data_IF_968932065873
#
_entry.id   IF_968932065873
#
_cell.length_a   1.000
_cell.length_b   1.000
_cell.length_c   1.000
_cell.angle_alpha   90.00
_cell.angle_beta   90.00
_cell.angle_gamma   90.00
#
_symmetry.space_group_name_H-M   'P 1'
#
loop_
_entity.id
_entity.type
_entity.pdbx_description
1 polymer ?
#
# COMPACT_ATOMS: atom_id res chain seq x y z
N UNK A 1 -78.85 -6.19 10.93
CA UNK A 1 -78.46 -6.12 9.60
C UNK A 1 -76.49 -5.43 9.73
N UNK A 2 -75.55 -6.48 9.88
CA UNK A 2 -74.59 -5.89 9.62
C UNK A 2 -73.70 -5.62 8.52
N UNK A 3 -73.66 -4.26 8.28
CA UNK A 3 -73.27 -3.66 6.75
C UNK A 3 -71.54 -4.74 6.79
N UNK A 4 -71.33 -4.83 5.87
CA UNK A 4 -70.45 -5.27 5.40
C UNK A 4 -69.24 -3.59 5.57
N UNK A 5 -67.89 -3.56 5.78
CA UNK A 5 -67.09 -2.38 5.71
C UNK A 5 -66.21 -3.21 5.10
N UNK A 6 -66.27 -2.57 3.49
CA UNK A 6 -65.22 -2.99 2.65
C UNK A 6 -64.01 -1.73 2.50
N UNK A 7 -63.13 -2.05 2.60
CA UNK A 7 -62.15 -0.71 2.63
C UNK A 7 -61.50 0.24 3.63
N UNK A 8 -62.21 -0.18 4.70
CA UNK A 8 -62.14 0.24 6.19
C UNK A 8 -60.49 -0.46 6.70
N UNK A 9 -59.48 -0.07 7.34
CA UNK A 9 -58.65 -0.75 8.50
C UNK A 9 -59.33 -1.04 9.70
N UNK A 10 -58.72 -2.50 10.24
CA UNK A 10 -59.36 -2.92 11.24
C UNK A 10 -59.27 -1.63 12.29
N UNK A 11 -60.26 -1.52 13.14
CA UNK A 11 -60.24 -0.65 14.52
C UNK A 11 -59.26 -1.05 15.26
N UNK A 12 -58.56 -0.40 16.07
CA UNK A 12 -57.44 -0.71 17.17
C UNK A 12 -58.61 -0.74 18.06
N UNK A 13 -58.01 -1.53 19.34
CA UNK A 13 -58.75 -1.91 20.89
C UNK A 13 -57.63 -0.84 21.72
N UNK A 14 -56.57 -0.41 21.58
CA UNK A 14 -55.96 0.71 21.97
C UNK A 14 -56.01 2.09 22.03
N UNK A 15 -55.92 3.11 22.59
CA UNK A 15 -55.98 4.57 22.30
C UNK A 15 -54.37 5.03 22.25
N UNK A 16 -54.82 5.39 20.35
CA UNK A 16 -53.54 6.05 19.57
C UNK A 16 -53.61 7.41 19.78
N UNK A 17 -51.72 7.21 20.01
CA UNK A 17 -51.75 8.94 20.13
C UNK A 17 -52.32 10.32 19.37
N UNK A 18 -52.80 9.47 18.40
CA UNK A 18 -53.23 10.54 17.00
C UNK A 18 -54.60 10.67 17.07
N UNK A 19 -55.11 10.20 18.01
CA UNK A 19 -56.34 10.88 18.80
C UNK A 19 -56.46 11.99 19.65
N UNK A 20 -55.12 11.96 20.22
CA UNK A 20 -54.96 13.08 21.40
C UNK A 20 -54.32 14.17 20.24
N UNK A 21 -53.24 13.86 19.66
CA UNK A 21 -52.30 14.99 18.33
C UNK A 21 -52.97 14.58 17.17
N UNK A 22 -53.63 14.99 16.43
CA UNK A 22 -53.61 14.50 14.97
C UNK A 22 -52.42 15.17 13.78
N UNK A 23 -51.63 15.83 14.97
CA UNK A 23 -50.27 15.53 13.95
C UNK A 23 -48.93 14.95 14.51
N UNK A 24 -49.34 13.79 15.61
CA UNK A 24 -48.36 13.09 16.19
C UNK A 24 -47.38 12.10 14.87
N UNK A 25 -46.35 12.43 14.50
CA UNK A 25 -45.51 11.49 13.36
C UNK A 25 -44.98 10.56 14.37
N UNK A 26 -45.63 9.37 13.66
CA UNK A 26 -44.96 8.11 13.93
C UNK A 26 -43.23 7.96 14.15
N UNK A 27 -43.16 7.52 14.44
CA UNK A 27 -41.01 7.10 14.39
C UNK A 27 -40.29 7.64 14.83
N UNK A 28 -38.92 7.04 14.70
CA UNK A 28 -38.11 8.29 15.30
C UNK A 28 -37.58 9.06 14.58
N UNK A 29 -37.39 10.34 15.54
CA UNK A 29 -36.86 11.50 14.34
C UNK A 29 -35.07 11.48 14.08
N UNK A 30 -35.18 11.88 12.89
CA UNK A 30 -33.28 11.69 12.32
C UNK A 30 -32.49 13.04 12.70
N UNK A 31 -31.83 13.07 14.14
CA UNK A 31 -31.27 14.09 14.27
C UNK A 31 -30.33 14.27 12.61
N UNK A 32 -30.59 15.14 12.21
CA UNK A 32 -29.66 16.42 11.34
C UNK A 32 -28.06 16.74 12.03
N UNK A 33 -27.22 16.22 11.51
CA UNK A 33 -26.26 16.53 11.36
C UNK A 33 -25.92 17.82 11.88
N UNK A 34 -24.80 19.04 13.13
CA UNK A 34 -25.00 19.94 12.96
C UNK A 34 -24.49 20.59 12.10
N UNK A 35 -22.91 19.90 11.48
CA UNK A 35 -22.40 20.18 10.54
C UNK A 35 -22.92 20.33 8.99
N UNK A 36 -23.10 21.50 8.32
CA UNK A 36 -23.33 21.17 6.76
C UNK A 36 -22.20 20.72 6.02
N UNK A 37 -22.56 20.16 4.75
CA UNK A 37 -21.76 19.53 4.10
C UNK A 37 -20.76 20.51 3.11
N UNK A 38 -21.48 21.93 3.09
CA UNK A 38 -20.38 23.53 2.83
C UNK A 38 -19.38 24.05 4.46
N UNK A 39 -19.05 23.61 5.42
CA UNK A 39 -18.10 23.40 5.89
C UNK A 39 -17.62 22.66 6.10
N UNK A 40 -18.03 21.55 6.13
CA UNK A 40 -16.69 20.16 5.85
C UNK A 40 -16.02 20.55 5.23
N UNK A 41 -16.16 21.11 3.90
CA UNK A 41 -15.84 21.15 2.72
C UNK A 41 -14.82 22.27 3.04
N UNK A 42 -15.08 23.47 3.57
CA UNK A 42 -14.39 24.64 3.84
C UNK A 42 -13.31 24.42 5.01
N UNK A 43 -13.55 23.39 5.87
CA UNK A 43 -12.65 22.95 6.86
C UNK A 43 -11.33 21.98 6.90
N UNK A 44 -11.23 21.72 5.84
CA UNK A 44 -10.48 21.11 5.16
C UNK A 44 -8.66 22.43 5.49
N UNK A 45 -8.49 21.70 6.64
CA UNK A 45 -7.51 22.31 7.27
C UNK A 45 -6.29 21.69 6.18
N UNK A 46 -5.22 22.23 5.30
CA UNK A 46 -4.08 21.89 4.80
C UNK A 46 -3.21 21.69 5.42
N UNK A 47 -2.71 20.46 5.60
CA UNK A 47 -1.58 20.23 6.79
C UNK A 47 -0.58 21.02 6.45
N UNK A 48 -0.16 22.22 7.51
CA UNK A 48 1.12 22.30 7.97
C UNK A 48 2.44 21.44 7.98
N UNK A 49 2.75 22.11 6.96
CA UNK A 49 4.33 21.11 6.67
C UNK A 49 5.54 21.30 8.20
N UNK A 50 5.39 20.12 8.06
CA UNK A 50 6.65 20.42 9.30
C UNK A 50 7.96 21.32 9.27
N UNK A 51 8.51 21.79 10.02
CA UNK A 51 9.74 22.75 9.77
C UNK A 51 10.76 22.12 8.89
N UNK A 52 11.51 22.54 7.77
CA UNK A 52 12.79 21.85 7.45
C UNK A 52 13.75 21.09 7.92
N UNK A 53 13.92 20.21 8.09
CA UNK A 53 15.47 19.76 8.59
C UNK A 53 16.62 20.29 8.33
N UNK A 54 17.17 20.78 9.33
CA UNK A 54 18.06 22.32 9.32
C UNK A 54 19.03 21.10 9.09
N UNK A 55 20.54 21.13 7.61
CA UNK A 55 21.09 20.48 8.00
C UNK A 55 22.56 20.40 9.16
N UNK A 56 23.00 19.14 9.37
CA UNK A 56 24.07 19.61 10.69
C UNK A 56 25.12 19.96 9.30
N UNK A 57 26.08 20.54 10.85
CA UNK A 57 27.28 20.90 10.63
C UNK A 57 28.01 20.20 9.45
N UNK A 58 28.85 20.29 8.77
CA UNK A 58 30.27 19.99 7.62
C UNK A 58 31.16 20.23 8.31
N UNK A 59 31.94 18.35 9.17
CA UNK A 59 32.73 18.16 9.30
C UNK A 59 33.84 18.04 8.00
N UNK A 60 33.81 17.86 7.18
CA UNK A 60 34.52 18.01 5.96
C UNK A 60 34.68 19.28 5.39
N UNK A 61 34.25 19.81 5.36
CA UNK A 61 33.71 21.83 5.00
C UNK A 61 34.56 22.31 5.87
N UNK A 62 34.35 22.13 7.59
CA UNK A 62 35.45 22.29 8.41
C UNK A 62 36.57 22.03 8.25
N UNK A 63 37.42 20.97 8.02
CA UNK A 63 38.63 20.79 7.98
C UNK A 63 39.06 20.87 6.63
N UNK A 64 38.28 21.40 5.82
CA UNK A 64 38.82 22.12 4.22
C UNK A 64 39.19 23.48 4.76
N UNK A 65 38.75 24.19 5.38
CA UNK A 65 38.50 25.84 5.43
C UNK A 65 39.42 25.62 6.50
N UNK A 66 40.08 24.94 7.32
CA UNK A 66 40.64 24.67 8.59
C UNK A 66 42.28 24.63 7.68
N UNK A 67 42.39 23.76 6.87
CA UNK A 67 43.63 23.75 6.14
C UNK A 67 43.68 25.12 5.40
N UNK A 68 43.11 25.45 4.71
CA UNK A 68 42.98 26.37 4.05
C UNK A 68 43.58 27.94 4.83
N UNK A 69 43.03 28.00 5.95
CA UNK A 69 44.01 28.92 6.85
C UNK A 69 44.73 28.73 7.77
N UNK A 70 45.64 27.44 7.53
CA UNK A 70 47.00 27.05 7.91
C UNK A 70 46.90 26.28 9.01
N UNK A 71 45.73 25.60 9.62
CA UNK A 71 45.48 24.86 10.71
C UNK A 71 46.34 23.61 9.79
N UNK A 72 47.39 22.51 10.68
CA UNK A 72 48.18 21.99 9.85
C UNK A 72 47.66 20.36 11.64
N UNK A 73 47.66 20.90 12.46
CA UNK A 73 47.90 19.99 13.48
C UNK A 73 46.26 19.40 13.98
N UNK A 74 46.04 18.01 14.34
CA UNK A 74 44.85 17.85 14.60
C UNK A 74 44.18 18.68 15.63
N UNK A 75 45.15 19.07 16.73
CA UNK A 75 44.79 20.14 18.07
C UNK A 75 44.18 21.47 17.82
N UNK A 76 44.53 21.87 16.50
CA UNK A 76 44.08 22.83 16.16
C UNK A 76 42.63 23.13 15.09
N UNK A 77 42.77 22.27 13.81
CA UNK A 77 41.50 21.48 13.63
C UNK A 77 40.47 21.54 14.71
N UNK A 78 40.52 20.84 15.63
CA UNK A 78 39.48 20.71 17.00
C UNK A 78 39.20 22.22 16.95
N UNK A 79 40.30 23.36 17.64
CA UNK A 79 40.13 24.60 18.00
C UNK A 79 38.88 25.66 17.20
N UNK A 80 39.94 25.23 15.62
CA UNK A 80 38.74 26.02 14.29
C UNK A 80 37.49 25.27 14.04
N UNK A 81 37.09 24.07 14.75
CA UNK A 81 35.94 23.45 14.58
C UNK A 81 35.02 23.88 15.44
N UNK A 82 35.58 24.24 16.97
CA UNK A 82 34.79 25.28 18.10
C UNK A 82 34.29 26.58 17.62
N UNK A 83 35.33 27.25 17.41
CA UNK A 83 35.59 28.52 17.11
C UNK A 83 33.83 29.07 15.60
N UNK A 84 33.91 27.51 14.61
CA UNK A 84 33.57 27.80 13.51
C UNK A 84 31.97 27.21 13.65
N UNK A 85 31.44 26.67 14.67
CA UNK A 85 30.29 25.69 14.69
C UNK A 85 29.26 25.86 13.25
N UNK A 86 28.93 27.08 12.90
CA UNK A 86 27.96 27.27 11.55
C UNK A 86 28.36 27.14 10.01
N UNK A 87 29.60 26.07 10.01
CA UNK A 87 30.09 25.88 8.62
C UNK A 87 28.83 24.84 8.06
N UNK A 88 27.85 24.88 7.52
CA UNK A 88 27.16 24.00 7.27
C UNK A 88 27.05 23.90 5.43
N UNK A 89 26.98 23.06 4.93
CA UNK A 89 27.21 22.18 3.05
C UNK A 89 25.93 21.83 3.45
N UNK A 90 24.94 22.31 2.17
CA UNK A 90 23.80 21.95 1.82
C UNK A 90 24.10 20.56 1.06
N UNK A 91 23.71 19.43 1.22
CA UNK A 91 24.08 17.80 1.06
C UNK A 91 24.02 18.01 -0.85
N UNK A 92 24.71 17.47 -1.74
CA UNK A 92 24.37 17.28 -3.02
C UNK A 92 23.53 16.66 -3.09
N UNK A 93 22.49 17.26 -3.32
CA UNK A 93 21.52 16.25 -3.77
C UNK A 93 21.51 15.42 -5.17
N UNK A 94 21.40 14.06 -4.44
CA UNK A 94 21.55 12.86 -5.00
C UNK A 94 20.65 13.07 -6.06
N UNK A 95 20.14 13.85 -6.66
CA UNK A 95 19.06 13.52 -7.97
C UNK A 95 19.42 12.96 -9.29
N UNK A 96 19.11 12.07 -9.67
CA UNK A 96 19.07 12.02 -10.97
C UNK A 96 19.58 13.13 -11.73
N UNK A 97 20.48 13.15 -12.81
CA UNK A 97 20.57 14.13 -13.65
C UNK A 97 18.99 15.08 -13.96
N UNK A 98 18.56 15.87 -13.80
CA UNK A 98 17.42 16.37 -13.60
C UNK A 98 17.39 16.75 -15.23
N UNK A 99 16.32 16.00 -15.84
CA UNK A 99 15.67 16.64 -17.36
C UNK A 99 15.11 18.16 -16.91
N UNK A 100 15.96 19.18 -17.62
CA UNK A 100 15.62 20.97 -17.52
C UNK A 100 14.35 20.77 -18.41
N UNK A 101 12.88 21.13 -17.84
CA UNK A 101 12.45 21.51 -19.41
C UNK A 101 12.45 22.83 -19.88
N UNK A 102 12.40 22.12 -21.16
CA UNK A 102 12.81 23.52 -22.17
C UNK A 102 11.34 24.34 -22.28
N UNK A 103 11.46 25.54 -22.10
CA UNK A 103 10.54 26.51 -22.48
C UNK A 103 9.20 25.96 -23.67
N UNK A 104 9.39 25.21 -24.48
CA UNK A 104 8.39 24.41 -24.86
C UNK A 104 7.68 22.95 -24.63
N UNK A 105 8.26 22.80 -23.52
CA UNK A 105 7.62 21.17 -22.80
C UNK A 105 6.55 21.44 -22.13
N UNK A 106 5.39 20.69 -22.44
CA UNK A 106 4.32 20.88 -21.23
C UNK A 106 4.19 19.57 -20.43
N UNK A 107 4.16 20.29 -18.87
CA UNK A 107 4.47 19.15 -18.06
C UNK A 107 3.22 18.64 -17.72
N UNK A 108 3.31 17.07 -17.40
CA UNK A 108 2.06 16.26 -17.79
C UNK A 108 2.11 14.89 -18.18
N UNK A 109 1.62 13.77 -17.83
CA UNK A 109 1.47 12.85 -18.80
C UNK A 109 0.20 13.10 -20.27
N UNK A 110 0.88 12.89 -21.27
CA UNK A 110 0.01 12.89 -22.44
C UNK A 110 -0.83 12.22 -22.42
N UNK A 111 -2.10 12.07 -22.80
CA UNK A 111 -3.29 11.37 -23.00
C UNK A 111 -2.69 10.77 -24.28
N UNK A 112 -3.16 9.22 -24.16
CA UNK A 112 -3.04 8.49 -25.04
C UNK A 112 -4.56 8.54 -25.83
N UNK A 113 -3.72 9.06 -27.23
CA UNK A 113 -5.05 8.50 -28.55
C UNK A 113 -5.68 7.03 -28.27
N UNK A 114 -7.36 7.26 -28.03
CA UNK A 114 -8.31 5.87 -28.17
C UNK A 114 -8.39 5.60 -29.32
N UNK A 115 -8.63 4.17 -29.10
CA UNK A 115 -9.10 3.76 -30.45
C UNK A 115 -9.74 4.07 -31.11
N UNK A 116 -9.61 3.96 -32.59
CA UNK A 116 -10.84 4.51 -33.85
C UNK A 116 -12.04 3.98 -33.42
N UNK A 117 -12.85 4.77 -33.13
CA UNK A 117 -13.99 4.62 -33.48
C UNK A 117 -14.99 3.93 -34.52
N UNK A 118 -14.56 4.50 -35.61
CA UNK A 118 -14.66 3.23 -36.48
C UNK A 118 -14.04 1.92 -36.92
N UNK A 119 -13.05 1.71 -36.22
CA UNK A 119 -12.51 0.45 -35.83
C UNK A 119 -13.14 -0.40 -34.89
N UNK A 120 -13.96 0.59 -33.70
CA UNK A 120 -14.45 -0.63 -32.96
C UNK A 120 -16.16 -0.93 -33.70
N UNK A 121 -16.70 0.30 -34.47
CA UNK A 121 -17.70 0.09 -34.95
C UNK A 121 -18.04 -1.33 -36.09
N UNK A 122 -16.62 -1.16 -36.97
CA UNK A 122 -16.59 -2.29 -37.51
C UNK A 122 -15.60 -3.77 -36.91
N UNK A 123 -15.95 -3.39 -35.57
CA UNK A 123 -15.06 -4.91 -34.69
C UNK A 123 -14.16 -5.15 -35.57
N UNK A 124 -13.22 -4.30 -35.74
CA UNK A 124 -11.42 -4.60 -36.25
C UNK A 124 -11.13 -5.12 -35.29
N UNK A 125 -11.15 -5.08 -33.86
CA UNK A 125 -10.72 -5.49 -32.70
C UNK A 125 -11.30 -6.61 -32.37
N UNK A 126 -11.98 -7.38 -32.63
CA UNK A 126 -12.97 -8.15 -32.72
C UNK A 126 -12.37 -9.76 -33.38
N UNK A 127 -11.20 -9.66 -33.50
CA UNK A 127 -10.97 -10.54 -33.55
C UNK A 127 -11.22 -11.83 -32.37
N UNK A 128 -12.04 -11.65 -32.24
CA UNK A 128 -12.61 -13.68 -31.53
C UNK A 128 -12.33 -14.70 -32.52
N UNK A 129 -11.17 -15.48 -31.53
CA UNK A 129 -10.49 -16.41 -32.20
C UNK A 129 -11.66 -17.23 -32.91
N UNK A 130 -11.20 -17.74 -33.85
CA UNK A 130 -12.30 -18.49 -34.67
C UNK A 130 -13.09 -19.77 -33.91
N UNK A 131 -14.37 -19.31 -33.96
CA UNK A 131 -15.18 -20.92 -33.40
C UNK A 131 -14.70 -22.44 -33.61
N UNK A 132 -13.51 -22.57 -34.03
CA UNK A 132 -12.67 -23.92 -34.02
C UNK A 132 -11.94 -23.60 -32.75
N UNK A 133 -11.75 -22.73 -31.86
CA UNK A 133 -10.75 -22.79 -30.57
C UNK A 133 -11.14 -23.89 -29.35
N UNK A 134 -12.29 -25.16 -29.87
CA UNK A 134 -12.10 -26.08 -29.20
C UNK A 134 -11.50 -27.30 -29.83
N UNK A 135 -10.81 -27.44 -31.04
CA UNK A 135 -10.26 -28.37 -31.91
C UNK A 135 -8.65 -28.16 -31.55
N UNK A 136 -7.96 -29.22 -31.24
CA UNK A 136 -6.56 -29.29 -31.07
C UNK A 136 -6.24 -28.46 -32.65
N UNK A 137 -5.18 -27.57 -32.92
CA UNK A 137 -4.90 -27.44 -33.70
C UNK A 137 -3.59 -28.55 -34.97
N UNK A 138 -3.76 -29.23 -35.53
CA UNK A 138 -3.07 -30.32 -35.95
C UNK A 138 -1.90 -29.84 -37.24
N UNK A 139 -2.45 -28.67 -37.57
CA UNK A 139 -1.30 -27.94 -38.30
C UNK A 139 0.27 -28.59 -37.66
N UNK A 140 0.46 -28.17 -36.78
CA UNK A 140 1.75 -28.31 -36.40
C UNK A 140 2.50 -30.11 -36.33
N UNK A 141 1.23 -31.03 -37.05
CA UNK A 141 1.61 -32.96 -36.24
C UNK A 141 2.44 -33.29 -37.06
N UNK A 142 3.30 -33.59 -36.69
CA UNK A 142 4.97 -33.86 -37.65
C UNK A 142 5.23 -35.55 -37.51
N UNK A 143 4.45 -35.83 -37.27
CA UNK A 143 4.37 -37.75 -36.71
C UNK A 143 2.82 -37.85 -37.03
N UNK A 144 2.12 -39.01 -37.75
CA UNK A 144 0.93 -39.51 -38.05
C UNK A 144 0.65 -40.28 -36.42
N UNK A 145 -0.67 -39.64 -36.02
CA UNK A 145 -0.83 -40.71 -34.45
C UNK A 145 -0.26 -40.04 -33.73
N UNK A 146 0.31 -38.76 -33.04
CA UNK A 146 1.13 -38.56 -32.20
C UNK A 146 0.51 -36.77 -32.20
N UNK A 147 -0.25 -36.66 -31.21
CA UNK A 147 -0.18 -35.09 -31.01
C UNK A 147 0.94 -34.46 -30.50
N UNK A 148 1.08 -32.49 -31.13
CA UNK A 148 1.92 -31.88 -30.60
C UNK A 148 1.54 -32.19 -29.04
N UNK A 149 2.85 -31.75 -28.22
CA UNK A 149 2.72 -31.01 -26.62
C UNK A 149 1.98 -29.88 -26.30
N UNK A 150 0.60 -29.77 -26.16
CA UNK A 150 -0.06 -28.79 -25.20
C UNK A 150 0.92 -27.66 -25.35
N UNK A 151 0.77 -26.29 -26.07
CA UNK A 151 0.88 -25.04 -25.63
C UNK A 151 1.41 -24.98 -24.39
N UNK A 152 2.25 -23.90 -23.67
CA UNK A 152 2.43 -23.44 -22.13
C UNK A 152 1.26 -22.47 -22.48
N UNK A 153 0.21 -22.89 -21.18
CA UNK A 153 -0.47 -21.75 -20.28
C UNK A 153 0.27 -20.30 -19.87
N UNK A 154 -0.37 -19.23 -19.96
CA UNK A 154 0.27 -18.16 -19.39
C UNK A 154 0.37 -18.37 -17.79
N UNK A 155 -0.39 -19.43 -17.11
CA UNK A 155 0.37 -19.48 -15.40
C UNK A 155 1.48 -20.43 -15.97
N UNK A 156 1.49 -21.49 -16.46
CA UNK A 156 2.57 -22.46 -16.53
C UNK A 156 4.10 -21.16 -16.87
N UNK A 157 3.92 -20.28 -17.46
CA UNK A 157 5.55 -19.23 -18.00
C UNK A 157 5.11 -18.40 -16.74
N UNK A 158 4.40 -18.18 -16.18
CA UNK A 158 4.48 -17.33 -14.93
C UNK A 158 4.72 -17.97 -13.45
N UNK A 159 4.62 -19.51 -13.70
CA UNK A 159 5.36 -20.42 -12.58
C UNK A 159 6.72 -20.80 -12.70
N UNK A 160 7.03 -20.71 -14.16
CA UNK A 160 8.54 -21.24 -14.63
C UNK A 160 9.45 -20.45 -13.24
N UNK A 161 10.49 -21.14 -12.74
CA UNK A 161 11.50 -20.88 -12.40
C UNK A 161 12.77 -19.89 -12.78
N UNK A 162 12.55 -20.52 -14.20
CA UNK A 162 13.56 -20.21 -15.07
C UNK A 162 13.14 -18.09 -15.31
N UNK A 163 12.04 -18.23 -15.81
CA UNK A 163 11.80 -16.70 -15.59
C UNK A 163 11.64 -15.17 -14.19
N UNK A 164 11.71 -16.18 -13.31
CA UNK A 164 11.42 -15.68 -12.23
C UNK A 164 13.22 -16.09 -11.39
N UNK A 165 14.05 -15.11 -11.35
CA UNK A 165 15.29 -15.08 -10.49
C UNK A 165 14.63 -15.16 -8.85
N UNK A 166 15.05 -16.19 -8.46
CA UNK A 166 14.97 -15.78 -7.14
C UNK A 166 15.23 -14.82 -6.36
N UNK A 167 14.61 -13.50 -6.11
CA UNK A 167 14.92 -12.71 -5.39
C UNK A 167 16.19 -12.75 -3.93
N UNK A 168 16.99 -11.70 -4.20
CA UNK A 168 18.23 -12.21 -3.14
C UNK A 168 17.57 -12.12 -1.69
N UNK A 169 17.68 -13.29 -1.31
CA UNK A 169 17.46 -13.18 0.04
C UNK A 169 17.83 -12.26 0.88
N UNK A 170 16.82 -11.34 1.21
CA UNK A 170 16.41 -10.21 2.40
C UNK A 170 17.14 -10.52 3.51
N UNK A 171 18.38 -10.25 3.88
CA UNK A 171 19.00 -10.29 5.32
C UNK A 171 18.05 -9.55 6.29
N UNK A 172 17.63 -10.44 7.18
CA UNK A 172 16.77 -10.46 8.23
C UNK A 172 17.81 -8.72 8.86
N UNK A 173 19.14 -8.21 8.65
CA UNK A 173 19.28 -7.11 9.11
C UNK A 173 18.89 -5.68 8.42
N UNK A 174 18.45 -5.79 7.13
CA UNK A 174 17.97 -4.45 6.51
C UNK A 174 16.86 -4.12 6.64
N UNK A 175 15.34 -5.21 7.47
CA UNK A 175 14.55 -5.08 7.64
C UNK A 175 14.58 -4.35 9.43
N UNK A 176 13.95 -2.91 8.76
CA UNK A 176 13.65 -1.61 10.13
C UNK A 176 12.67 -2.39 10.59
N UNK A 177 13.54 -2.96 11.98
CA UNK A 177 12.43 -3.15 13.48
C UNK A 177 13.08 -2.00 14.84
N UNK A 178 12.22 -2.05 15.08
CA UNK A 178 12.42 -0.78 16.48
C UNK A 178 13.19 -1.81 17.25
N UNK A 179 14.20 -1.08 17.91
CA UNK A 179 15.21 -1.31 18.97
C UNK A 179 13.93 -2.25 20.28
N UNK A 180 13.20 -2.14 20.74
CA UNK A 180 11.97 -3.32 21.43
C UNK A 180 12.21 -4.36 21.33
N UNK A 181 11.67 -4.28 19.40
CA UNK A 181 11.36 -5.30 18.95
C UNK A 181 12.60 -6.56 18.66
N UNK A 182 13.88 -5.99 18.52
CA UNK A 182 15.10 -6.75 17.39
C UNK A 182 15.29 -7.98 18.42
N UNK A 183 14.47 -8.50 19.92
CA UNK A 183 15.03 -9.56 20.20
C UNK A 183 13.74 -10.39 20.31
N UNK A 184 12.43 -9.90 19.81
CA UNK A 184 11.50 -10.52 19.14
C UNK A 184 11.49 -11.69 18.11
N UNK A 185 11.51 -12.72 18.24
CA UNK A 185 11.49 -13.62 16.71
C UNK A 185 9.86 -13.46 16.02
N UNK A 186 10.36 -13.94 15.15
CA UNK A 186 9.06 -14.11 13.94
C UNK A 186 7.94 -14.88 14.81
N UNK A 187 6.68 -14.78 15.44
CA UNK A 187 5.75 -15.93 15.94
C UNK A 187 4.88 -15.77 14.73
N UNK A 188 5.07 -16.91 14.12
CA UNK A 188 3.81 -17.70 13.04
C UNK A 188 2.93 -18.07 13.71
N UNK A 189 1.79 -17.54 14.77
CA UNK A 189 0.64 -18.44 15.29
C UNK A 189 -0.15 -18.34 14.01
N UNK A 190 -0.33 -19.68 13.41
CA UNK A 190 -1.19 -20.03 12.55
C UNK A 190 -2.46 -21.24 13.15
N UNK A 191 -2.14 -21.19 14.70
CA UNK A 191 -2.76 -22.21 15.44
C UNK A 191 -2.94 -21.74 17.27
N UNK A 192 -3.95 -21.46 17.93
CA UNK A 192 -4.05 -20.67 19.48
C UNK A 192 -3.69 -21.90 20.17
N UNK A 193 -2.95 -23.15 19.84
CA UNK A 193 -2.90 -24.39 21.01
C UNK A 193 -1.27 -24.78 20.77
N UNK A 194 -0.49 -24.01 20.26
CA UNK A 194 0.78 -24.76 20.41
C UNK A 194 1.95 -24.67 21.12
N UNK A 195 1.57 -23.42 22.19
CA UNK A 195 2.32 -23.04 22.95
C UNK A 195 2.69 -23.69 24.39
N UNK A 196 1.88 -24.53 24.45
CA UNK A 196 1.29 -25.45 25.30
C UNK A 196 2.50 -26.64 25.59
N UNK A 197 2.83 -27.35 24.40
CA UNK A 197 3.50 -28.23 23.96
C UNK A 197 5.02 -27.86 24.29
N UNK A 198 5.39 -26.77 23.98
CA UNK A 198 6.93 -26.69 23.83
C UNK A 198 7.35 -26.21 25.10
N UNK A 199 6.15 -25.74 26.10
CA UNK A 199 6.50 -25.81 27.55
C UNK A 199 6.69 -26.48 28.18
N UNK A 200 6.01 -27.78 28.22
CA UNK A 200 6.01 -28.85 28.25
C UNK A 200 7.31 -29.90 28.28
N UNK A 201 7.86 -29.29 27.19
CA UNK A 201 9.23 -30.19 26.55
C UNK A 201 10.60 -29.88 27.15
N UNK A 202 10.38 -28.12 27.89
CA UNK A 202 11.29 -27.80 28.28
C UNK A 202 11.33 -28.03 29.53
N UNK A 203 10.38 -28.14 30.44
CA UNK A 203 10.06 -28.64 32.02
C UNK A 203 10.57 -30.10 32.06
N UNK A 204 10.61 -31.35 30.93
CA UNK A 204 10.70 -32.57 30.92
C UNK A 204 12.44 -32.80 30.76
N UNK A 205 12.89 -31.82 30.19
CA UNK A 205 14.27 -31.50 29.60
C UNK A 205 15.04 -31.16 30.37
N UNK A 206 14.47 -30.62 31.84
CA UNK A 206 15.15 -29.78 32.66
C UNK A 206 15.15 -30.86 34.29
N UNK A 207 14.86 -31.91 33.98
CA UNK A 207 14.82 -32.22 35.32
C UNK A 207 15.41 -33.84 35.38
N UNK A 208 16.11 -34.28 33.91
CA UNK A 208 16.79 -35.25 33.38
C UNK A 208 18.56 -34.75 33.73
N UNK A 209 18.45 -33.48 33.82
CA UNK A 209 20.61 -33.27 34.12
C UNK A 209 20.70 -33.15 35.49
N UNK A 210 19.70 -32.92 36.95
CA UNK A 210 20.25 -32.50 37.88
C UNK A 210 20.36 -33.67 38.95
N UNK A 211 20.21 -34.90 38.40
CA UNK A 211 20.54 -36.51 39.21
C UNK A 211 21.90 -37.58 38.03
N UNK A 212 22.75 -36.55 37.95
CA UNK A 212 24.32 -37.57 37.51
C UNK A 212 25.37 -36.91 37.82
#
# INVERSE_FOLDING_TARGET
MIKSTVGSVRRTTYDLPDAKNPNHVYGYEIQRDPENAGQVIGKWVQAVPSPAAKSGRSFIETNRQAIMNGYLSAGEARKFANEYPDIVVKPAAKGKGSFVPTNDMTYGIKSKVSEDIWGLVQARHTSFSNDNADYPDLSTMKIKGKLPLPRDTQCSMGKDVRYHPNAPERHHSELFKMSKFKAVGATLCTQPNAMSARKREEEEAGEYEEDT
#
